data_IF_591563994863
#
_entry.id   IF_591563994863
#
_cell.length_a   1.000
_cell.length_b   1.000
_cell.length_c   1.000
_cell.angle_alpha   90.00
_cell.angle_beta   90.00
_cell.angle_gamma   90.00
#
_symmetry.space_group_name_H-M   'P 1'
#
loop_
_entity.id
_entity.type
_entity.pdbx_description
1 polymer ?
#
# COMPACT_ATOMS: atom_id res chain seq x y z
N UNK A 1 -11.55 -0.90 8.10
CA UNK A 1 -11.09 -0.25 6.30
C UNK A 1 -9.74 -0.04 7.16
N UNK A 2 -8.40 -0.67 6.64
CA UNK A 2 -7.16 -0.34 7.45
C UNK A 2 -6.55 0.71 7.14
N UNK A 3 -5.82 1.51 8.18
CA UNK A 3 -5.31 2.99 8.34
C UNK A 3 -3.62 2.83 7.99
N UNK A 4 -3.44 3.90 7.47
CA UNK A 4 -1.78 3.93 7.12
C UNK A 4 -1.09 4.07 8.78
N UNK A 5 -0.79 4.07 9.51
CA UNK A 5 -0.74 3.67 11.02
C UNK A 5 -0.11 2.18 11.65
N UNK A 6 -1.25 1.07 10.66
CA UNK A 6 -1.28 -0.12 10.85
C UNK A 6 -0.82 -0.86 9.80
N UNK A 7 0.06 -0.76 8.63
CA UNK A 7 0.92 -0.75 7.63
C UNK A 7 2.23 -0.67 7.63
N UNK A 8 2.72 -0.57 6.62
CA UNK A 8 4.32 -0.53 6.44
C UNK A 8 4.64 -0.79 5.03
N UNK A 9 4.90 0.01 4.21
CA UNK A 9 5.94 -0.37 2.91
C UNK A 9 6.87 -1.30 2.66
N UNK A 10 7.29 -1.79 1.81
CA UNK A 10 7.89 -2.50 1.57
C UNK A 10 8.63 -2.77 -0.02
N UNK A 11 9.90 -1.99 -0.28
CA UNK A 11 10.41 -1.88 -1.69
C UNK A 11 10.46 -3.25 -2.66
N UNK A 12 9.88 -3.25 -3.56
CA UNK A 12 9.89 -4.58 -4.19
C UNK A 12 10.72 -5.00 -5.20
N UNK A 13 11.05 -5.64 -6.07
CA UNK A 13 11.83 -6.13 -7.16
C UNK A 13 12.17 -4.76 -8.27
N UNK A 14 10.74 -4.28 -8.23
CA UNK A 14 10.39 -2.64 -9.76
C UNK A 14 10.79 -1.57 -8.93
N UNK A 15 11.15 -1.65 -7.56
CA UNK A 15 11.03 -0.59 -6.89
C UNK A 15 9.65 0.32 -6.89
N UNK A 16 8.84 -0.45 -6.50
CA UNK A 16 7.64 -0.07 -6.20
C UNK A 16 7.59 -0.53 -4.76
N UNK A 17 6.33 -0.11 -3.97
CA UNK A 17 6.00 -0.03 -2.44
C UNK A 17 5.02 -1.04 -1.79
N UNK A 18 5.04 -2.39 -1.59
CA UNK A 18 4.01 -3.25 -1.08
C UNK A 18 3.63 -2.94 0.12
N UNK A 19 2.51 -3.15 0.39
CA UNK A 19 1.66 -2.29 0.99
C UNK A 19 1.25 -3.79 2.05
N UNK A 20 1.91 -3.77 3.30
CA UNK A 20 1.70 -4.69 4.16
C UNK A 20 1.12 -4.43 5.38
N UNK A 21 0.61 -5.03 6.30
CA UNK A 21 0.39 -5.12 7.61
C UNK A 21 1.18 -5.07 8.41
N UNK A 22 1.06 -4.37 9.36
CA UNK A 22 2.63 -4.26 10.20
C UNK A 22 2.54 -5.33 11.41
N UNK A 23 1.74 -6.11 11.86
CA UNK A 23 1.26 -6.91 12.77
C UNK A 23 1.54 -8.36 12.07
N UNK A 24 1.18 -8.32 10.95
CA UNK A 24 1.68 -9.98 10.19
C UNK A 24 2.15 -9.90 8.97
N UNK A 25 2.59 -9.41 8.59
CA UNK A 25 3.46 -8.97 7.28
C UNK A 25 2.05 -9.32 5.99
N UNK A 26 0.98 -9.42 5.65
CA UNK A 26 0.35 -10.27 4.77
C UNK A 26 0.11 -8.60 4.34
N UNK A 27 -0.42 -9.06 2.83
CA UNK A 27 -0.50 -7.47 1.65
C UNK A 27 -2.03 -7.05 2.16
N UNK A 28 -2.05 -6.06 2.45
CA UNK A 28 -3.16 -5.15 2.61
C UNK A 28 -3.67 -5.36 1.11
N UNK A 29 -5.08 -5.25 1.25
CA UNK A 29 -6.26 -5.54 -0.20
C UNK A 29 -6.93 -4.61 -0.30
N UNK A 30 -7.10 -3.28 1.17
CA UNK A 30 -7.55 -2.20 0.91
C UNK A 30 -7.01 -0.90 2.35
N UNK A 31 -7.38 0.00 1.59
CA UNK A 31 -6.65 0.91 2.38
C UNK A 31 -7.02 2.20 2.57
N UNK A 32 -7.57 3.12 3.78
CA UNK A 32 -8.28 4.35 3.62
C UNK A 32 -7.45 5.67 3.05
N UNK A 33 -6.85 6.12 2.06
CA UNK A 33 -5.86 6.58 1.09
C UNK A 33 -6.33 7.18 0.32
N UNK A 34 -6.37 8.67 -0.41
CA UNK A 34 -6.62 8.90 -1.98
C UNK A 34 -5.68 8.72 -2.78
N UNK A 35 -5.26 7.00 -2.92
CA UNK A 35 -4.22 7.13 -3.60
C UNK A 35 -4.49 5.89 -4.50
N UNK A 36 -3.64 5.84 -6.00
CA UNK A 36 -4.21 4.38 -6.89
C UNK A 36 -2.94 3.46 -6.81
N UNK A 37 -3.22 2.39 -6.30
CA UNK A 37 -2.14 1.07 -6.31
C UNK A 37 -1.76 1.06 -8.18
N UNK A 38 -0.65 1.07 -8.20
CA UNK A 38 0.08 0.65 -9.58
C UNK A 38 -0.62 -0.47 -9.94
N UNK A 39 -0.32 -0.44 -11.77
CA UNK A 39 -1.82 -1.44 -12.15
C UNK A 39 -3.24 -1.97 -12.31
N UNK A 40 -3.74 -0.44 -11.27
CA UNK A 40 -5.14 -1.05 -10.71
C UNK A 40 -5.65 0.60 -11.52
N UNK A 41 -7.28 0.15 -11.86
CA UNK A 41 -7.77 1.68 -12.19
C UNK A 41 -8.83 2.63 -11.21
N UNK A 42 -8.61 1.09 -9.99
CA UNK A 42 -9.46 1.43 -8.44
C UNK A 42 -8.50 2.20 -7.90
N UNK A 43 -8.89 2.99 -6.84
CA UNK A 43 -8.44 3.55 -5.90
C UNK A 43 -7.91 2.47 -4.60
N UNK A 44 -6.95 2.96 -3.75
CA UNK A 44 -6.69 1.82 -2.78
C UNK A 44 -8.18 1.27 -1.83
N UNK A 45 -9.15 2.59 -1.71
CA UNK A 45 -10.44 2.48 -0.97
C UNK A 45 -11.18 0.90 -1.70
N UNK A 46 -10.89 0.47 -2.09
CA UNK A 46 -11.49 -0.96 -3.23
C UNK A 46 -10.72 -1.64 -2.54
N UNK A 47 -11.00 -3.13 -3.00
CA UNK A 47 -10.65 -4.15 -2.66
C UNK A 47 -9.81 -4.57 -3.62
N UNK A 48 -8.43 -5.09 -3.73
CA UNK A 48 -7.77 -5.15 -4.54
C UNK A 48 -6.83 -6.96 -4.27
N UNK A 49 -7.18 -8.15 -4.46
CA UNK A 49 -7.49 -9.16 -3.84
C UNK A 49 -5.72 -9.55 -4.02
N UNK A 50 -4.96 -8.95 -5.39
CA UNK A 50 -3.24 -8.98 -5.25
C UNK A 50 -2.81 -8.45 -4.47
N UNK A 51 -3.31 -7.37 -4.34
CA UNK A 51 -2.44 -6.45 -2.67
C UNK A 51 -2.44 -5.14 -3.26
N UNK A 52 -2.54 -4.54 -2.48
CA UNK A 52 -1.77 -2.81 -2.72
C UNK A 52 -0.65 -2.79 -2.98
N UNK A 53 0.10 -2.13 -4.33
CA UNK A 53 1.20 -1.84 -4.49
C UNK A 53 1.33 -0.27 -5.00
N UNK A 54 1.89 0.14 -3.91
CA UNK A 54 1.91 2.00 -4.32
C UNK A 54 3.62 2.65 -4.81
N UNK A 55 3.27 3.82 -5.48
CA UNK A 55 4.43 3.93 -5.91
C UNK A 55 5.04 4.89 -4.92
N UNK A 56 6.89 4.86 -4.50
CA UNK A 56 7.38 5.79 -3.49
C UNK A 56 6.93 6.39 -3.36
N UNK A 57 6.68 7.28 -4.04
CA UNK A 57 6.19 8.93 -3.99
C UNK A 57 4.90 9.21 -3.81
N UNK A 58 3.95 7.93 -3.72
CA UNK A 58 2.68 8.18 -3.00
C UNK A 58 3.12 7.59 -2.06
N UNK A 59 3.36 6.34 -1.49
CA UNK A 59 3.88 6.08 -0.03
C UNK A 59 4.60 7.02 0.78
N UNK A 60 5.94 7.85 0.35
CA UNK A 60 6.08 9.12 1.07
C UNK A 60 4.99 10.14 1.15
N UNK A 61 4.41 10.23 0.03
CA UNK A 61 3.48 11.34 0.42
C UNK A 61 2.05 10.90 1.27
N UNK A 62 2.16 9.76 1.67
CA UNK A 62 1.01 8.98 2.91
C UNK A 62 1.57 9.02 4.16
N UNK A 63 2.76 9.51 4.25
CA UNK A 63 3.80 9.28 5.41
C UNK A 63 3.50 7.51 6.16
N UNK A 64 3.44 6.91 5.10
CA UNK A 64 3.92 5.35 5.11
C UNK A 64 5.45 4.90 5.84
N UNK A 65 5.57 4.35 6.74
CA UNK A 65 7.10 3.65 7.09
C UNK A 65 7.47 3.11 5.75
N UNK A 66 8.62 2.86 4.92
CA UNK A 66 9.06 2.15 4.22
C UNK A 66 10.36 1.41 5.04
N UNK A 67 10.23 0.16 4.87
CA UNK A 67 11.71 -1.23 5.53
C UNK A 67 12.45 -1.31 4.02
#
# INVERSE_FOLDING_TARGET
MTTINEVFGRINSEGNVDILFADSGESVTRLDANVFPVGSDFGARYDHPEGITLTRADAESLGIDIE
#
